data_IF_795986217575
#
_entry.id   IF_795986217575
#
_cell.length_a   1.000
_cell.length_b   1.000
_cell.length_c   1.000
_cell.angle_alpha   90.00
_cell.angle_beta   90.00
_cell.angle_gamma   90.00
#
_symmetry.space_group_name_H-M   'P 1'
#
loop_
_entity.id
_entity.type
_entity.pdbx_description
1 polymer ?
#
# COMPACT_ATOMS: atom_id res chain seq x y z
N UNK A 1 -11.90 14.18 -24.61
CA UNK A 1 -10.83 13.54 -24.38
C UNK A 1 -10.63 12.33 -25.27
N UNK A 2 -9.51 12.46 -26.04
CA UNK A 2 -9.11 11.00 -27.65
C UNK A 2 -7.90 10.71 -27.00
N UNK A 3 -7.17 11.21 -25.72
CA UNK A 3 -5.61 10.69 -25.40
C UNK A 3 -5.92 11.18 -23.79
N UNK A 4 -4.49 10.84 -23.20
CA UNK A 4 -4.02 10.94 -21.73
C UNK A 4 -3.69 12.60 -22.10
N UNK A 5 -4.32 13.21 -21.84
CA UNK A 5 -3.85 14.99 -21.71
C UNK A 5 -4.03 15.39 -20.32
N UNK A 6 -3.95 16.70 -20.28
CA UNK A 6 -4.61 17.46 -18.95
C UNK A 6 -5.65 17.40 -18.14
N UNK A 7 -7.06 17.15 -18.83
CA UNK A 7 -8.00 16.69 -18.49
C UNK A 7 -8.16 15.36 -17.58
N UNK A 8 -7.33 14.62 -18.77
CA UNK A 8 -7.01 13.21 -17.05
C UNK A 8 -5.62 13.41 -16.44
N UNK A 9 -4.79 14.03 -16.35
CA UNK A 9 -4.19 14.43 -15.37
C UNK A 9 -4.90 15.12 -13.93
N UNK A 10 -5.96 15.86 -14.15
CA UNK A 10 -6.53 16.80 -12.82
C UNK A 10 -7.99 15.95 -12.65
N UNK A 11 -8.16 15.15 -13.51
CA UNK A 11 -9.43 14.18 -12.47
C UNK A 11 -8.44 12.90 -11.99
N UNK A 12 -7.00 12.52 -12.19
CA UNK A 12 -6.40 11.32 -11.40
C UNK A 12 -5.98 12.03 -10.36
N UNK A 13 -5.79 13.12 -10.31
CA UNK A 13 -5.32 13.83 -8.81
C UNK A 13 -6.27 13.94 -8.20
N UNK A 14 -7.61 14.52 -8.56
CA UNK A 14 -8.72 14.38 -7.90
C UNK A 14 -9.09 13.05 -7.31
N UNK A 15 -9.10 11.97 -8.27
CA UNK A 15 -9.40 10.54 -7.66
C UNK A 15 -8.70 10.09 -6.63
N UNK A 16 -7.19 10.01 -6.78
CA UNK A 16 -6.24 10.16 -6.00
C UNK A 16 -6.16 10.52 -5.07
N UNK A 17 -6.32 11.72 -4.66
CA UNK A 17 -7.13 12.55 -2.95
C UNK A 17 -8.10 11.52 -2.84
N UNK A 18 -9.44 11.75 -3.43
CA UNK A 18 -10.34 10.95 -2.64
C UNK A 18 -10.34 9.43 -2.26
N UNK A 19 -9.60 8.66 -3.32
CA UNK A 19 -9.48 7.32 -2.62
C UNK A 19 -9.07 6.56 -1.26
N UNK A 20 -7.97 7.43 -0.79
CA UNK A 20 -7.57 7.12 0.26
C UNK A 20 -8.59 6.94 1.79
N UNK A 21 -9.61 8.28 1.25
CA UNK A 21 -10.69 8.27 2.72
C UNK A 21 -11.67 7.38 2.32
N UNK A 22 -11.89 6.81 1.33
CA UNK A 22 -12.77 5.94 0.82
C UNK A 22 -12.10 4.93 1.36
N UNK A 23 -11.07 4.38 1.29
CA UNK A 23 -10.08 3.22 1.82
C UNK A 23 -10.09 2.95 3.32
N UNK A 24 -10.06 3.93 3.88
CA UNK A 24 -10.13 4.56 5.34
C UNK A 24 -11.76 4.46 5.80
N UNK A 25 -12.67 4.51 5.40
CA UNK A 25 -13.60 3.64 5.70
C UNK A 25 -14.30 2.19 5.55
N UNK A 26 -13.87 1.93 4.10
CA UNK A 26 -13.57 0.60 3.91
C UNK A 26 -12.86 -0.13 5.70
N UNK A 27 -11.39 0.24 5.52
CA UNK A 27 -10.89 -0.25 6.62
C UNK A 27 -11.86 -0.15 8.10
N UNK A 28 -12.67 0.85 8.33
CA UNK A 28 -13.75 0.54 9.20
C UNK A 28 -14.29 -0.56 9.05
N UNK A 29 -14.87 -0.82 8.13
CA UNK A 29 -16.47 -1.40 8.21
C UNK A 29 -15.64 -2.86 8.03
N UNK A 30 -13.98 -3.36 7.12
CA UNK A 30 -13.34 -4.63 7.59
C UNK A 30 -13.06 -5.15 9.20
N UNK A 31 -12.36 -4.03 10.05
CA UNK A 31 -12.21 -3.76 11.33
C UNK A 31 -13.40 -4.11 11.82
N UNK A 32 -14.67 -3.79 11.80
CA UNK A 32 -16.04 -4.34 12.38
C UNK A 32 -16.53 -4.99 12.58
N UNK A 33 -16.53 -5.86 11.37
CA UNK A 33 -16.50 -7.48 10.86
C UNK A 33 -15.68 -8.55 11.38
N UNK A 34 -14.18 -7.93 11.71
CA UNK A 34 -13.57 -8.52 12.44
C UNK A 34 -13.47 -8.45 13.99
N UNK A 35 -14.25 -7.39 14.45
CA UNK A 35 -14.55 -7.86 16.00
C UNK A 35 -16.04 -8.41 16.07
N UNK A 36 -16.59 -8.59 14.85
CA UNK A 36 -17.84 -9.78 15.15
C UNK A 36 -17.20 -11.24 15.67
N UNK A 37 -16.10 -11.84 14.75
CA UNK A 37 -15.44 -13.32 14.87
C UNK A 37 -14.15 -13.27 16.17
N UNK A 38 -13.59 -12.37 16.42
CA UNK A 38 -11.92 -11.88 16.42
C UNK A 38 -11.52 -12.62 15.64
N UNK A 39 -9.76 -12.22 16.08
CA UNK A 39 -8.49 -12.73 15.01
C UNK A 39 -8.86 -14.56 15.19
N UNK A 40 -8.40 -15.09 13.94
CA UNK A 40 -7.77 -16.59 13.87
C UNK A 40 -6.44 -16.20 14.28
N UNK A 41 -5.91 -17.69 15.09
CA UNK A 41 -4.67 -18.09 15.02
C UNK A 41 -4.05 -19.10 14.09
N UNK A 42 -2.70 -19.01 14.23
CA UNK A 42 -1.71 -20.23 13.43
C UNK A 42 -2.11 -21.89 13.31
N UNK A 43 -2.87 -21.93 14.60
CA UNK A 43 -3.29 -23.63 14.83
C UNK A 43 -4.83 -23.47 14.07
N UNK A 44 -4.99 -22.73 13.39
CA UNK A 44 -6.81 -22.72 12.84
C UNK A 44 -8.00 -23.64 14.09
N UNK A 45 -7.51 -23.24 15.24
CA UNK A 45 -8.56 -23.74 16.17
C UNK A 45 -9.25 -22.87 16.58
N UNK A 46 -10.26 -22.89 17.51
CA UNK A 46 -10.72 -22.09 18.46
C UNK A 46 -10.26 -21.46 19.46
N UNK A 47 -9.82 -20.26 19.69
CA UNK A 47 -9.07 -19.03 20.59
C UNK A 47 -9.77 -19.07 22.17
N UNK A 48 -11.03 -19.23 22.11
CA UNK A 48 -12.14 -18.78 23.06
C UNK A 48 -11.27 -19.76 24.41
N UNK A 49 -10.61 -20.65 24.34
CA UNK A 49 -10.09 -21.09 25.55
C UNK A 49 -9.00 -20.38 26.07
N UNK A 50 -8.35 -19.62 25.30
CA UNK A 50 -6.84 -18.75 26.26
C UNK A 50 -7.01 -17.68 25.69
N UNK A 51 -7.99 -16.62 25.97
CA UNK A 51 -7.78 -15.06 25.37
C UNK A 51 -6.82 -14.36 26.36
N UNK A 52 -6.39 -13.32 25.40
CA UNK A 52 -5.61 -12.69 26.30
C UNK A 52 -5.71 -11.22 26.13
N UNK A 53 -5.69 -10.04 26.89
CA UNK A 53 -6.06 -9.09 26.74
C UNK A 53 -5.36 -7.86 25.77
N UNK A 54 -5.77 -7.23 24.68
CA UNK A 54 -4.98 -6.52 23.83
C UNK A 54 -4.02 -5.67 24.25
N UNK A 55 -4.00 -5.21 25.05
CA UNK A 55 -3.44 -4.24 26.34
C UNK A 55 -3.26 -4.99 27.66
N UNK A 56 -1.52 -4.95 27.24
CA UNK A 56 -0.51 -4.51 27.23
C UNK A 56 -0.03 -5.02 25.78
N UNK A 57 -0.46 -6.77 25.62
CA UNK A 57 0.61 -7.82 25.33
C UNK A 57 0.94 -7.43 23.58
N UNK A 58 -0.39 -7.14 23.10
CA UNK A 58 -0.41 -7.13 21.40
C UNK A 58 -0.16 -5.43 21.36
N UNK A 59 -0.66 -4.42 22.20
CA UNK A 59 0.01 -2.93 21.88
C UNK A 59 1.32 -3.16 21.66
N UNK A 60 2.46 -3.71 22.55
CA UNK A 60 3.54 -3.31 22.95
C UNK A 60 4.80 -4.10 21.43
N UNK A 61 4.07 -5.69 21.44
CA UNK A 61 4.20 -6.19 20.26
C UNK A 61 3.76 -4.87 19.08
N UNK A 62 2.98 -4.61 18.93
CA UNK A 62 2.82 -3.37 17.52
C UNK A 62 3.63 -2.40 17.45
N UNK A 63 4.01 -1.65 18.76
CA UNK A 63 4.83 -0.86 18.44
C UNK A 63 6.27 -1.03 18.80
N UNK A 64 6.34 -2.20 18.98
CA UNK A 64 7.90 -3.23 18.39
C UNK A 64 7.94 -2.99 16.29
N UNK A 65 6.62 -3.38 16.12
CA UNK A 65 6.58 -3.82 14.58
C UNK A 65 6.37 -2.42 14.05
N UNK A 66 6.10 -1.36 14.43
CA UNK A 66 5.59 0.06 14.02
C UNK A 66 7.41 -0.01 13.89
N UNK A 67 8.22 0.03 15.24
CA UNK A 67 9.62 0.70 15.03
C UNK A 67 10.27 -0.40 14.19
N UNK A 68 10.39 -1.13 13.57
CA UNK A 68 11.08 -1.86 12.58
C UNK A 68 10.73 -1.89 11.01
N UNK A 69 9.16 -1.22 10.88
CA UNK A 69 8.94 -0.49 9.57
C UNK A 69 9.62 0.98 9.23
N UNK A 70 9.03 1.82 10.33
CA UNK A 70 10.16 2.80 10.25
C UNK A 70 11.81 3.05 10.01
N UNK A 71 12.21 2.09 10.69
CA UNK A 71 13.78 2.17 10.41
C UNK A 71 13.92 1.33 8.99
N UNK A 72 13.07 0.88 8.41
CA UNK A 72 13.24 0.37 6.88
C UNK A 72 13.21 1.67 6.24
N UNK A 73 11.59 2.15 6.46
CA UNK A 73 11.19 3.35 5.12
C UNK A 73 12.53 4.43 5.08
N UNK A 74 13.14 5.13 6.79
CA UNK A 74 14.03 5.86 7.30
C UNK A 74 14.87 5.59 5.91
N UNK A 75 16.06 4.07 6.42
CA UNK A 75 17.15 3.29 5.54
C UNK A 75 16.37 3.76 3.84
N UNK A 76 15.43 3.26 3.76
CA UNK A 76 15.20 3.52 1.82
C UNK A 76 15.34 4.88 1.51
N UNK A 77 14.63 5.84 2.74
CA UNK A 77 14.34 7.06 1.99
C UNK A 77 15.53 8.00 2.25
N UNK A 78 16.88 7.57 3.46
CA UNK A 78 17.88 8.61 3.61
C UNK A 78 19.04 8.14 3.01
N UNK A 79 19.16 6.17 2.59
CA UNK A 79 20.40 5.80 1.95
C UNK A 79 20.52 5.93 0.53
N UNK A 80 18.78 5.40 -0.11
CA UNK A 80 18.97 5.15 -1.54
C UNK A 80 17.26 5.45 -2.04
N UNK A 81 17.00 6.84 -1.52
CA UNK A 81 15.34 6.96 -1.95
C UNK A 81 14.76 6.49 -3.82
N UNK A 82 15.97 6.45 -4.62
CA UNK A 82 15.48 5.69 -5.71
C UNK A 82 15.38 4.62 -6.28
N UNK A 83 15.64 3.37 -4.74
CA UNK A 83 16.37 2.05 -5.45
C UNK A 83 15.06 1.63 -5.81
N UNK A 84 13.26 2.16 -5.37
CA UNK A 84 12.13 1.45 -5.79
C UNK A 84 11.77 1.96 -6.95
N UNK A 85 12.55 3.24 -7.53
CA UNK A 85 11.68 3.69 -8.58
C UNK A 85 12.49 3.56 -10.01
N UNK A 86 11.60 3.91 -11.21
CA UNK A 86 12.17 3.86 -12.08
C UNK A 86 12.61 5.43 -13.17
N UNK A 87 13.90 5.11 -13.57
CA UNK A 87 14.49 6.31 -13.55
C UNK A 87 14.12 6.80 -15.05
N UNK A 88 13.12 6.52 -15.56
CA UNK A 88 12.51 7.04 -17.03
C UNK A 88 11.67 8.23 -16.01
N UNK A 89 10.72 8.06 -15.45
CA UNK A 89 10.12 8.90 -14.29
C UNK A 89 10.98 10.33 -14.09
N UNK A 90 12.20 10.27 -14.19
CA UNK A 90 12.68 11.89 -14.47
C UNK A 90 12.88 12.44 -15.86
N UNK A 91 11.99 11.97 -16.36
CA UNK A 91 12.24 12.85 -18.04
C UNK A 91 10.90 13.34 -18.02
N UNK A 92 10.19 14.53 -18.54
CA UNK A 92 8.87 15.13 -18.54
C UNK A 92 8.41 13.86 -20.00
N UNK A 93 6.73 13.63 -19.53
CA UNK A 93 6.45 12.55 -20.26
C UNK A 93 6.39 12.72 -21.78
N UNK A 94 6.61 12.53 -22.88
CA UNK A 94 6.34 12.86 -24.08
C UNK A 94 5.30 12.09 -24.84
N UNK A 95 4.43 12.66 -25.18
CA UNK A 95 3.39 11.75 -26.09
C UNK A 95 3.70 10.91 -27.51
N UNK A 96 4.37 12.32 -27.76
CA UNK A 96 5.57 10.88 -29.07
C UNK A 96 6.68 10.39 -28.80
N UNK A 97 6.83 9.62 -27.95
CA UNK A 97 7.59 9.17 -27.45
C UNK A 97 7.56 7.97 -26.31
N UNK A 98 7.43 6.45 -27.09
CA UNK A 98 7.47 5.42 -26.16
C UNK A 98 8.69 5.03 -25.53
N UNK A 99 9.12 4.93 -23.99
CA UNK A 99 10.57 4.00 -23.77
C UNK A 99 10.28 2.83 -24.17
N UNK A 100 11.55 2.53 -24.17
CA UNK A 100 12.52 0.81 -24.52
C UNK A 100 11.47 -0.42 -24.14
N UNK A 101 11.90 0.21 -22.60
CA UNK A 101 11.40 -1.02 -21.40
C UNK A 101 10.37 -0.38 -20.70
N UNK A 102 9.27 0.35 -21.32
CA UNK A 102 8.00 0.75 -20.33
C UNK A 102 7.48 -0.60 -19.60
N UNK A 103 7.26 -0.03 -18.26
CA UNK A 103 6.51 -0.81 -16.90
C UNK A 103 6.17 -0.67 -15.98
N UNK A 104 5.23 -0.73 -15.19
CA UNK A 104 4.53 -0.58 -14.14
C UNK A 104 5.86 -0.19 -12.65
N UNK A 105 5.37 0.20 -12.02
CA UNK A 105 6.28 -0.11 -10.51
C UNK A 105 5.84 -1.06 -9.81
N UNK A 106 7.12 -1.93 -9.21
CA UNK A 106 7.39 -3.31 -8.93
C UNK A 106 6.62 -4.46 -8.48
N UNK A 107 5.29 -3.38 -7.64
CA UNK A 107 4.45 -3.85 -6.81
C UNK A 107 2.96 -4.24 -7.92
N UNK A 108 3.50 -3.89 -9.17
CA UNK A 108 2.15 -4.55 -10.34
C UNK A 108 3.20 -5.54 -11.07
N UNK A 109 4.13 -6.04 -11.16
CA UNK A 109 5.23 -6.53 -12.06
C UNK A 109 4.04 -7.88 -12.19
N UNK A 110 3.72 -8.45 -11.11
CA UNK A 110 3.29 -10.14 -11.30
C UNK A 110 2.27 -9.64 -11.81
N UNK A 111 1.30 -8.83 -11.85
CA UNK A 111 -0.32 -8.86 -13.02
C UNK A 111 0.11 -8.53 -14.02
N UNK A 112 1.25 -7.50 -14.49
CA UNK A 112 1.41 -7.07 -15.45
C UNK A 112 2.10 -8.02 -16.59
N UNK A 113 2.53 -9.43 -15.88
CA UNK A 113 3.74 -10.72 -16.91
C UNK A 113 2.34 -11.59 -17.15
N UNK A 114 1.21 -11.41 -16.04
CA UNK A 114 0.10 -12.25 -16.68
C UNK A 114 -1.25 -11.62 -17.78
N UNK A 115 -0.76 -10.12 -17.59
CA UNK A 115 -1.61 -9.85 -19.05
C UNK A 115 -0.72 -9.96 -20.34
#
# INVERSE_FOLDING_TARGET
GFAVDNATLTRFFTFHFLLPFIISAFVMIHLLFLHQTGSSNPLGLNSNLDKIPFHPYFSFKDIAGAIIMLIFICMLSLINPYLLGDPDNFTPANPLVTPVHIQPEWYFLFAYAIL
#
